data_IF_957270584924
#
_entry.id   IF_957270584924
#
_cell.length_a   1.000
_cell.length_b   1.000
_cell.length_c   1.000
_cell.angle_alpha   90.00
_cell.angle_beta   90.00
_cell.angle_gamma   90.00
#
_symmetry.space_group_name_H-M   'P 1'
#
loop_
_entity.id
_entity.type
_entity.pdbx_description
1 polymer ?
#
# COMPACT_ATOMS: atom_id res chain seq x y z
N UNK A 1 -20.02 -5.42 -2.67
CA UNK A 1 -18.75 -4.21 -3.24
C UNK A 1 -19.67 -3.44 -4.25
N UNK A 2 -19.10 -4.60 -4.95
CA UNK A 2 -19.88 -4.01 -6.48
C UNK A 2 -21.37 -3.46 -6.54
N UNK A 3 -21.76 -4.31 -6.08
CA UNK A 3 -23.06 -3.08 -6.14
C UNK A 3 -23.54 -2.25 -5.50
N UNK A 4 -22.60 -2.26 -4.50
CA UNK A 4 -22.77 -0.62 -3.81
C UNK A 4 -22.27 0.28 -4.35
N UNK A 5 -21.04 -0.12 -5.42
CA UNK A 5 -20.80 1.33 -6.34
C UNK A 5 -21.41 1.55 -7.59
N UNK A 6 -21.94 0.81 -7.82
CA UNK A 6 -22.94 0.84 -9.05
C UNK A 6 -24.25 1.44 -8.54
N UNK A 7 -24.59 1.38 -7.14
CA UNK A 7 -25.68 2.40 -6.58
C UNK A 7 -25.69 3.97 -6.36
N UNK A 8 -24.19 3.87 -5.63
CA UNK A 8 -23.49 5.05 -5.10
C UNK A 8 -23.24 6.15 -6.04
N UNK A 9 -22.90 5.26 -6.97
CA UNK A 9 -21.98 6.18 -8.15
C UNK A 9 -22.17 6.08 -9.95
N UNK A 10 -23.01 5.03 -10.00
CA UNK A 10 -24.00 4.65 -11.27
C UNK A 10 -23.11 4.41 -11.93
N UNK A 11 -22.32 3.17 -11.15
CA UNK A 11 -21.14 2.45 -12.16
C UNK A 11 -21.62 1.78 -12.79
N UNK A 12 -21.36 1.39 -14.27
CA UNK A 12 -21.62 -0.09 -15.26
C UNK A 12 -21.16 -1.55 -14.20
N UNK A 13 -21.54 -2.20 -14.74
CA UNK A 13 -21.63 -3.75 -14.04
C UNK A 13 -20.01 -3.86 -14.53
N UNK A 14 -19.57 -4.02 -15.65
CA UNK A 14 -17.99 -4.67 -15.85
C UNK A 14 -17.19 -3.54 -15.58
N UNK A 15 -17.20 -2.38 -15.08
CA UNK A 15 -16.32 -0.61 -14.73
C UNK A 15 -16.09 -1.01 -13.01
N UNK A 16 -17.52 -1.28 -12.41
CA UNK A 16 -17.21 -1.91 -10.76
C UNK A 16 -16.53 -2.76 -10.57
N UNK A 17 -16.49 -4.14 -11.45
CA UNK A 17 -16.09 -5.35 -10.99
C UNK A 17 -14.43 -5.09 -11.47
N UNK A 18 -14.23 -4.35 -12.45
CA UNK A 18 -13.19 -3.77 -13.25
C UNK A 18 -11.82 -2.89 -12.00
N UNK A 19 -12.51 -2.26 -11.26
CA UNK A 19 -12.17 -0.93 -9.95
C UNK A 19 -12.25 -2.31 -9.17
N UNK A 20 -12.86 -3.22 -8.21
CA UNK A 20 -13.09 -4.29 -7.52
C UNK A 20 -11.46 -5.26 -7.57
N UNK A 21 -11.39 -5.66 -8.73
CA UNK A 21 -10.73 -6.16 -9.22
C UNK A 21 -9.24 -5.38 -8.99
N UNK A 22 -8.83 -4.40 -9.57
CA UNK A 22 -7.68 -3.18 -9.14
C UNK A 22 -7.54 -3.00 -7.68
N UNK A 23 -8.53 -2.43 -7.50
CA UNK A 23 -8.53 -2.37 -6.18
C UNK A 23 -7.84 -3.43 -5.14
N UNK A 24 -8.51 -4.77 -5.17
CA UNK A 24 -8.06 -6.00 -4.84
C UNK A 24 -6.24 -6.66 -5.10
N UNK A 25 -6.26 -6.21 -6.36
CA UNK A 25 -5.29 -6.56 -6.66
C UNK A 25 -3.80 -5.69 -6.05
N UNK A 26 -4.13 -4.16 -6.41
CA UNK A 26 -3.56 -3.10 -5.41
C UNK A 26 -3.65 -3.69 -3.87
N UNK A 27 -3.69 -4.29 -3.64
CA UNK A 27 -4.15 -4.70 -2.14
C UNK A 27 -3.25 -6.40 -1.91
N UNK A 28 -3.38 -7.26 -2.82
CA UNK A 28 -2.48 -8.14 -2.76
C UNK A 28 -1.46 -8.39 -2.28
N UNK A 29 -0.44 -6.66 -2.47
CA UNK A 29 0.95 -6.93 -1.83
C UNK A 29 1.00 -7.21 -0.42
N UNK A 30 1.73 -8.22 0.19
CA UNK A 30 2.40 -8.32 1.35
C UNK A 30 2.93 -6.58 1.87
N UNK A 31 3.04 -6.97 3.27
CA UNK A 31 3.38 -5.63 3.81
C UNK A 31 4.91 -5.51 3.73
N UNK A 32 5.61 -7.11 3.14
CA UNK A 32 7.14 -7.05 2.77
C UNK A 32 7.31 -6.50 1.56
N UNK A 33 6.83 -6.81 0.22
CA UNK A 33 6.69 -6.05 -1.18
C UNK A 33 6.18 -5.04 -1.50
N UNK A 34 5.15 -4.18 -0.10
CA UNK A 34 5.15 -2.84 -0.63
C UNK A 34 6.06 -2.53 0.66
N UNK A 35 6.19 -2.45 1.62
CA UNK A 35 7.93 -1.65 2.12
C UNK A 35 9.13 -1.72 0.81
N UNK A 36 9.65 -3.04 0.65
CA UNK A 36 10.37 -2.93 -0.51
C UNK A 36 10.19 -2.11 -1.46
N UNK A 37 9.21 -2.28 -2.26
CA UNK A 37 8.57 -0.98 -2.99
C UNK A 37 8.79 0.30 -3.06
N UNK A 38 7.74 0.38 -1.81
CA UNK A 38 7.96 1.85 -1.18
C UNK A 38 9.55 2.67 -1.13
N UNK A 39 10.32 1.80 -0.43
CA UNK A 39 11.41 2.30 -0.56
C UNK A 39 12.34 2.55 -2.07
N UNK A 40 11.92 1.97 -2.75
CA UNK A 40 12.66 1.85 -3.70
C UNK A 40 12.50 3.43 -4.35
N UNK A 41 11.09 3.70 -4.16
CA UNK A 41 10.47 4.29 -4.91
C UNK A 41 10.67 5.62 -4.47
N UNK A 42 11.18 5.90 -2.85
CA UNK A 42 11.56 6.99 -2.01
C UNK A 42 12.83 7.67 -2.75
N UNK A 43 13.66 6.47 -2.42
CA UNK A 43 15.05 6.53 -2.79
C UNK A 43 15.88 6.80 -3.86
N UNK A 44 14.81 6.39 -5.21
CA UNK A 44 14.51 7.03 -6.77
C UNK A 44 14.36 9.13 -6.56
N UNK A 45 13.64 9.37 -5.25
CA UNK A 45 13.16 10.61 -5.55
C UNK A 45 14.40 11.18 -4.16
N UNK A 46 15.65 10.88 -3.99
CA UNK A 46 16.83 11.29 -3.38
C UNK A 46 16.27 11.46 -1.98
N UNK A 47 15.78 10.64 -1.58
CA UNK A 47 15.23 11.11 -0.20
C UNK A 47 16.54 10.10 0.89
N UNK A 48 16.63 10.75 1.64
CA UNK A 48 17.60 9.91 2.58
C UNK A 48 17.10 8.80 3.15
N UNK A 49 17.75 7.57 3.72
CA UNK A 49 17.31 6.51 4.34
C UNK A 49 16.33 6.59 5.55
N UNK A 50 17.30 7.72 6.38
CA UNK A 50 16.23 8.05 7.74
C UNK A 50 14.70 8.97 7.49
N UNK A 51 14.69 9.65 6.76
CA UNK A 51 13.27 9.96 6.20
C UNK A 51 12.51 8.90 5.46
N UNK A 52 13.41 7.98 4.46
CA UNK A 52 12.20 7.19 3.90
C UNK A 52 11.89 6.07 4.76
N UNK A 53 12.30 5.79 5.99
CA UNK A 53 12.41 4.68 7.13
C UNK A 53 10.60 5.75 7.94
N UNK A 54 11.00 7.05 8.01
CA UNK A 54 9.41 7.60 9.00
C UNK A 54 8.52 7.83 7.89
N UNK A 55 8.78 8.05 6.56
CA UNK A 55 7.60 7.36 6.07
C UNK A 55 6.89 6.68 5.82
N UNK A 56 7.85 5.56 5.04
CA UNK A 56 7.34 4.51 5.36
C UNK A 56 6.48 3.87 6.66
N UNK A 57 6.81 4.02 7.90
CA UNK A 57 6.15 3.72 9.12
C UNK A 57 5.07 4.58 9.14
N UNK A 58 4.85 5.98 8.27
CA UNK A 58 3.77 6.96 9.02
C UNK A 58 2.75 6.28 8.08
N UNK A 59 3.17 5.85 6.74
CA UNK A 59 2.01 5.53 5.46
C UNK A 59 1.55 4.17 5.55
N UNK A 60 2.67 3.24 6.41
CA UNK A 60 1.88 1.90 6.52
C UNK A 60 0.78 1.42 7.14
N UNK A 61 0.23 2.56 8.69
CA UNK A 61 -1.06 2.02 9.02
C UNK A 61 -2.07 3.40 8.73
N UNK A 62 -2.21 3.26 7.46
CA UNK A 62 -3.13 4.32 6.96
C UNK A 62 -3.57 3.03 5.21
N UNK A 63 -2.70 1.78 5.17
CA UNK A 63 -3.45 0.99 4.60
C UNK A 63 -4.10 0.33 4.79
N UNK A 64 -5.37 -0.16 3.95
CA UNK A 64 -6.39 -1.04 3.98
C UNK A 64 -5.94 -2.87 5.00
N UNK A 65 -4.77 -2.95 4.97
CA UNK A 65 -4.42 -4.10 5.10
C UNK A 65 -4.23 -3.15 6.74
N UNK A 66 -4.96 -4.16 7.58
CA UNK A 66 -4.23 -3.75 9.06
C UNK A 66 -3.11 -4.32 9.69
N UNK A 67 -2.05 -3.91 9.10
CA UNK A 67 -0.39 -4.22 8.99
C UNK A 67 -0.25 -3.62 10.86
N UNK A 68 0.24 -4.57 11.91
CA UNK A 68 0.38 -3.67 12.74
C UNK A 68 1.33 -2.55 12.87
N UNK A 69 1.68 -1.68 13.54
CA UNK A 69 2.52 -0.52 13.37
C UNK A 69 4.22 -1.07 13.68
N UNK A 70 4.69 -0.93 12.62
CA UNK A 70 6.08 -1.38 12.09
C UNK A 70 6.89 -0.36 12.52
N UNK A 71 7.92 -0.49 13.74
CA UNK A 71 9.14 0.47 13.98
C UNK A 71 9.92 0.50 13.20
N UNK A 72 10.88 1.48 12.75
CA UNK A 72 12.26 1.70 12.16
C UNK A 72 12.90 0.80 11.96
N UNK A 73 13.45 -0.15 12.80
CA UNK A 73 14.03 -1.29 12.87
C UNK A 73 13.21 -2.30 12.38
N UNK A 74 12.09 -2.65 12.20
CA UNK A 74 11.13 -3.71 11.62
C UNK A 74 11.32 -3.04 10.41
N UNK A 75 10.67 -2.40 9.49
CA UNK A 75 10.95 -1.94 8.47
C UNK A 75 12.43 -2.26 7.91
N UNK A 76 13.52 -1.63 8.80
CA UNK A 76 14.83 -1.76 7.83
C UNK A 76 15.01 -4.03 7.66
N UNK A 77 14.41 -3.97 8.78
CA UNK A 77 15.07 -5.95 8.56
C UNK A 77 13.95 -6.73 7.28
N UNK A 78 12.96 -5.69 6.46
CA UNK A 78 12.02 -6.13 5.97
C UNK A 78 12.48 -5.66 4.66
N UNK A 79 13.89 -4.68 4.78
CA UNK A 79 13.95 -4.40 3.52
C UNK A 79 15.65 -5.37 3.11
N UNK A 80 16.08 -5.10 4.22
CA UNK A 80 17.83 -5.98 4.01
C UNK A 80 17.84 -7.14 4.46
N UNK A 81 17.05 -8.07 5.30
CA UNK A 81 16.91 -9.15 6.08
C UNK A 81 16.31 -10.36 5.40
#
# INVERSE_FOLDING_TARGET
>A
MIERLRTAYGLEPALAERIVEEVLHACTDTVEEWVRSRHIRLQRMGLNNETIYRRIAAELPLRRFSAERLSVRQIRRLIYG
#
